data_IF_293034746518
#
_entry.id   IF_293034746518
#
_cell.length_a   1.000
_cell.length_b   1.000
_cell.length_c   1.000
_cell.angle_alpha   90.00
_cell.angle_beta   90.00
_cell.angle_gamma   90.00
#
_symmetry.space_group_name_H-M   'P 1'
#
loop_
_entity.id
_entity.type
_entity.pdbx_description
1 polymer ?
#
# COMPACT_ATOMS: atom_id res chain seq x y z
N UNK A 1 -14.95 -12.54 -10.24
CA UNK A 1 -14.09 -12.47 -9.94
C UNK A 1 -13.43 -13.34 -8.77
N UNK A 2 -12.72 -13.78 -8.41
CA UNK A 2 -11.81 -14.89 -7.55
C UNK A 2 -10.68 -13.49 -6.83
N UNK A 3 -11.67 -13.76 -5.48
CA UNK A 3 -11.09 -12.93 -4.17
C UNK A 3 -10.39 -13.85 -3.49
N UNK A 4 -9.23 -13.38 -3.39
CA UNK A 4 -8.15 -14.49 -2.63
C UNK A 4 -7.83 -14.09 -0.57
N UNK A 5 -8.46 -14.59 -0.44
CA UNK A 5 -7.98 -13.74 1.20
C UNK A 5 -6.30 -13.37 0.99
N UNK A 6 -6.19 -12.43 1.91
CA UNK A 6 -4.99 -12.28 2.08
C UNK A 6 -4.80 -13.50 3.65
N UNK A 7 -3.85 -13.63 3.93
CA UNK A 7 -2.78 -14.82 4.28
C UNK A 7 -2.57 -14.34 5.86
N UNK A 8 -3.31 -15.33 6.41
CA UNK A 8 -3.52 -15.03 8.31
C UNK A 8 -1.88 -14.37 8.54
N UNK A 9 -1.07 -14.41 8.60
CA UNK A 9 0.34 -14.00 8.76
C UNK A 9 0.27 -12.41 8.14
N UNK A 10 -0.65 -11.65 7.62
CA UNK A 10 -0.57 -10.22 7.26
C UNK A 10 -1.24 -9.89 8.51
N UNK A 11 -1.63 -9.91 9.15
CA UNK A 11 -1.89 -9.07 10.94
C UNK A 11 -1.07 -9.07 11.74
N UNK A 12 -0.80 -10.16 11.64
CA UNK A 12 0.63 -10.60 12.41
C UNK A 12 1.89 -10.26 12.13
N UNK A 13 2.03 -9.51 11.44
CA UNK A 13 3.34 -8.73 11.12
C UNK A 13 3.35 -7.46 10.44
N UNK A 14 2.10 -6.61 10.26
CA UNK A 14 2.10 -5.65 10.04
C UNK A 14 3.33 -4.52 10.10
N UNK A 15 3.91 -4.30 11.86
CA UNK A 15 4.95 -3.82 11.98
C UNK A 15 6.27 -4.42 11.41
N UNK A 16 6.59 -5.67 10.96
CA UNK A 16 7.34 -6.19 10.00
C UNK A 16 7.35 -5.37 8.40
N UNK A 17 5.77 -5.10 7.98
CA UNK A 17 5.63 -4.46 6.61
C UNK A 17 6.46 -2.86 6.79
N UNK A 18 6.18 -2.33 8.18
CA UNK A 18 5.77 -0.97 8.25
C UNK A 18 7.39 -0.36 8.29
N UNK A 19 8.18 -1.26 8.91
CA UNK A 19 10.09 -1.28 9.31
C UNK A 19 10.55 -1.79 7.69
N UNK A 20 10.23 -2.68 7.42
CA UNK A 20 10.47 -3.10 6.12
C UNK A 20 10.77 -1.78 4.84
N UNK A 21 9.38 -1.43 4.83
CA UNK A 21 9.04 0.10 4.07
C UNK A 21 9.83 1.06 4.44
N UNK A 22 10.39 1.56 6.16
CA UNK A 22 11.20 2.72 6.38
C UNK A 22 12.30 2.67 5.96
N UNK A 23 12.67 1.22 6.23
CA UNK A 23 14.01 0.68 5.78
C UNK A 23 14.62 1.20 4.06
N UNK A 24 13.79 0.95 3.60
CA UNK A 24 13.82 1.06 1.84
C UNK A 24 13.86 2.52 1.55
N UNK A 25 12.88 3.41 2.09
CA UNK A 25 12.79 4.51 2.37
C UNK A 25 14.17 5.12 2.94
N UNK A 26 14.77 5.56 3.98
CA UNK A 26 16.32 5.47 4.85
C UNK A 26 17.04 4.91 3.99
N UNK A 27 16.74 4.12 2.98
CA UNK A 27 17.74 3.61 2.01
C UNK A 27 17.51 4.50 0.32
N UNK A 28 17.02 5.32 0.38
CA UNK A 28 16.54 5.94 -0.83
C UNK A 28 15.95 4.86 -1.88
N UNK A 29 15.96 3.46 -1.68
CA UNK A 29 15.52 2.66 -2.79
C UNK A 29 14.30 2.40 -3.41
N UNK A 30 13.26 3.44 -2.16
CA UNK A 30 11.21 3.78 -2.76
C UNK A 30 12.02 5.17 -2.22
N UNK A 31 11.03 5.81 -3.09
CA UNK A 31 10.84 7.54 -3.08
C UNK A 31 9.32 7.56 -2.32
N UNK A 32 9.56 8.18 -1.39
CA UNK A 32 7.81 8.49 -0.77
C UNK A 32 7.67 8.36 0.69
N UNK A 33 6.66 8.48 1.14
CA UNK A 33 5.16 8.14 0.67
C UNK A 33 4.86 9.71 0.05
N UNK A 34 4.79 9.72 -1.26
CA UNK A 34 4.42 10.81 -1.98
C UNK A 34 2.83 11.59 -1.59
N UNK A 35 2.56 12.71 -1.24
CA UNK A 35 1.54 13.20 -1.42
C UNK A 35 0.26 12.64 -2.53
N UNK A 36 -1.04 12.97 -2.39
CA UNK A 36 -1.89 12.81 -3.74
C UNK A 36 -1.46 13.73 -4.56
N UNK A 37 -1.06 15.28 -4.73
CA UNK A 37 -0.70 16.15 -5.36
C UNK A 37 0.78 15.17 -6.14
N UNK A 38 1.69 15.22 -5.34
CA UNK A 38 2.63 14.46 -5.92
C UNK A 38 3.03 13.58 -6.45
N UNK A 39 1.66 12.55 -6.08
CA UNK A 39 1.59 11.25 -6.84
C UNK A 39 1.05 11.25 -8.25
N UNK A 40 -0.03 12.75 -8.40
CA UNK A 40 -0.76 12.73 -9.74
C UNK A 40 0.37 13.44 -10.18
N UNK A 41 1.03 14.13 -10.11
CA UNK A 41 2.17 15.21 -10.97
C UNK A 41 3.20 14.10 -11.51
N UNK A 42 3.81 13.04 -10.76
CA UNK A 42 4.62 11.93 -10.91
C UNK A 42 3.79 10.95 -11.91
N UNK A 43 2.60 10.16 -11.74
CA UNK A 43 2.29 9.33 -12.96
C UNK A 43 1.58 10.54 -14.01
N UNK A 44 1.21 11.18 -13.99
CA UNK A 44 0.61 12.07 -14.98
C UNK A 44 -0.95 11.73 -15.07
N UNK A 45 -1.28 11.66 -13.95
CA UNK A 45 -2.51 10.73 -13.72
C UNK A 45 -3.19 11.07 -12.84
N UNK A 46 -5.01 11.54 -12.96
CA UNK A 46 -5.44 11.41 -11.66
C UNK A 46 -5.25 10.85 -10.88
N UNK A 47 -5.07 10.86 -9.11
CA UNK A 47 -4.98 9.76 -8.16
C UNK A 47 -6.04 9.06 -7.95
N UNK A 48 -6.02 7.79 -8.85
CA UNK A 48 -6.87 6.97 -8.55
C UNK A 48 -7.07 5.69 -7.12
N UNK A 49 -7.79 6.52 -5.95
CA UNK A 49 -7.78 5.59 -4.63
C UNK A 49 -8.75 4.24 -4.73
N UNK A 50 -8.05 3.47 -4.97
CA UNK A 50 -8.81 2.23 -5.33
C UNK A 50 -9.79 1.71 -3.67
N UNK A 51 -10.80 2.23 -3.57
CA UNK A 51 -10.93 1.48 -2.00
C UNK A 51 -11.23 -0.03 -2.12
N UNK A 52 -10.26 -0.57 -1.44
CA UNK A 52 -10.71 -1.93 -1.90
C UNK A 52 -12.05 -2.18 -0.43
N UNK A 53 -12.99 -2.37 -0.76
CA UNK A 53 -14.15 -2.74 0.05
C UNK A 53 -13.89 -4.30 0.07
N UNK A 54 -13.64 -4.52 1.52
CA UNK A 54 -13.93 -6.02 1.89
C UNK A 54 -15.58 -6.08 1.84
N UNK A 55 -15.96 -6.89 1.24
CA UNK A 55 -17.34 -6.85 1.72
C UNK A 55 -17.09 -8.54 2.51
N UNK A 56 -17.71 -8.95 4.03
CA UNK A 56 -17.99 -10.03 4.27
C UNK A 56 -18.97 -10.39 3.66
N UNK A 57 -19.10 -11.99 3.29
CA UNK A 57 -19.84 -12.87 3.01
C UNK A 57 -20.42 -13.78 3.90
N UNK A 58 -21.39 -13.63 4.91
CA UNK A 58 -21.99 -14.74 5.82
C UNK A 58 -22.09 -16.13 5.32
#
# INVERSE_FOLDING_TARGET
TIITPNHKSTLAHADLFIKYINNDLARGRINGPFSKEETEVIVRSPFIYQPVTVVMQD
#
